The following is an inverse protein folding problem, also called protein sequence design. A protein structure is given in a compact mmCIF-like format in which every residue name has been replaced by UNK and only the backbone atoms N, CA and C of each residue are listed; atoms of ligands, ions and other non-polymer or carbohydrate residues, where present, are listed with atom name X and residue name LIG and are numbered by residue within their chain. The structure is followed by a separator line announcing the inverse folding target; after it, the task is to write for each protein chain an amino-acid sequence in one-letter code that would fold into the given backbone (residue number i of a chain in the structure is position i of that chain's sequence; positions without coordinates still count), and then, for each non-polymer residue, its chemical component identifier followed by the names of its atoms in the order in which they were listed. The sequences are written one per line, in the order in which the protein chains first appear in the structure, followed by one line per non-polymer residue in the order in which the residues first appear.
data_IF_026729899081
#
_entry.id   IF_026729899081
#
_cell.length_a   1.000
_cell.length_b   1.000
_cell.length_c   1.000
_cell.angle_alpha   90.00
_cell.angle_beta   90.00
_cell.angle_gamma   90.00
#
_symmetry.space_group_name_H-M   'P 1'
#
loop_
_entity.id
_entity.type
_entity.pdbx_description
1 polymer ?
#
# COMPACT_ATOMS: atom_id res chain seq x y z
N UNK A 1 11.61 -10.49 -33.90
CA UNK A 1 12.07 -10.81 -32.86
C UNK A 1 11.53 -10.68 -31.72
N UNK A 2 11.07 -11.08 -30.68
CA UNK A 2 10.40 -11.01 -30.05
C UNK A 2 9.27 -11.76 -28.84
N UNK A 3 8.29 -12.79 -29.75
CA UNK A 3 7.40 -13.40 -29.28
C UNK A 3 7.51 -14.61 -28.53
N UNK A 4 9.04 -15.02 -28.65
CA UNK A 4 9.45 -16.22 -27.61
C UNK A 4 9.58 -15.80 -26.14
N UNK A 5 10.14 -14.14 -26.10
CA UNK A 5 10.75 -13.78 -25.08
C UNK A 5 9.38 -13.78 -23.84
N UNK A 6 8.21 -13.01 -24.24
CA UNK A 6 7.02 -13.04 -23.73
C UNK A 6 6.63 -14.73 -22.99
N UNK A 7 6.69 -15.80 -24.09
CA UNK A 7 7.00 -17.16 -23.61
C UNK A 7 7.59 -17.55 -22.33
N UNK A 8 8.22 -16.96 -22.67
CA UNK A 8 9.47 -17.86 -21.23
C UNK A 8 9.27 -16.75 -19.91
N UNK A 9 8.90 -15.70 -20.19
CA UNK A 9 8.47 -15.04 -19.00
C UNK A 9 7.38 -15.76 -18.11
N UNK A 10 6.01 -15.80 -19.10
CA UNK A 10 5.35 -16.26 -18.47
C UNK A 10 5.51 -17.48 -17.64
N UNK A 11 6.20 -18.89 -18.77
CA UNK A 11 6.57 -19.99 -18.26
C UNK A 11 7.49 -19.99 -16.98
N UNK A 12 8.25 -18.87 -16.73
CA UNK A 12 8.90 -18.62 -15.32
C UNK A 12 7.99 -17.90 -14.28
N UNK A 13 7.11 -17.91 -14.48
CA UNK A 13 6.11 -17.51 -13.50
C UNK A 13 5.20 -18.44 -12.63
N UNK A 14 5.18 -19.55 -14.08
CA UNK A 14 4.01 -20.81 -14.03
C UNK A 14 5.15 -21.60 -13.40
N UNK A 15 6.50 -21.25 -13.10
CA UNK A 15 7.51 -22.88 -12.55
C UNK A 15 7.63 -22.07 -11.46
N UNK A 16 7.52 -21.01 -10.72
CA UNK A 16 7.82 -20.12 -9.59
C UNK A 16 5.92 -20.29 -8.73
N UNK A 17 5.26 -21.03 -9.58
CA UNK A 17 4.22 -21.13 -9.15
C UNK A 17 3.81 -22.37 -8.76
N UNK A 18 4.60 -23.90 -9.47
CA UNK A 18 4.39 -25.12 -9.28
C UNK A 18 5.73 -25.06 -7.75
N UNK A 19 6.49 -24.43 -7.71
CA UNK A 19 7.65 -24.53 -6.62
C UNK A 19 7.23 -24.20 -5.22
N UNK A 20 6.28 -23.51 -5.27
CA UNK A 20 5.15 -23.19 -4.33
C UNK A 20 4.90 -24.37 -3.05
N UNK A 21 5.77 -25.11 -2.60
CA UNK A 21 5.97 -25.88 -1.29
C UNK A 21 5.16 -24.96 -0.16
N UNK A 22 4.04 -24.93 0.39
CA UNK A 22 3.20 -23.82 1.65
C UNK A 22 4.69 -24.31 2.32
N UNK A 23 5.40 -23.96 2.45
CA UNK A 23 6.37 -24.14 4.18
C UNK A 23 5.58 -23.88 5.40
N UNK A 24 4.22 -24.63 5.48
CA UNK A 24 3.69 -24.48 6.59
C UNK A 24 4.11 -24.77 8.14
N UNK A 25 4.59 -23.78 8.57
CA UNK A 25 5.67 -23.53 9.60
C UNK A 25 4.48 -23.70 10.65
N UNK A 26 3.70 -25.52 11.52
CA UNK A 26 3.37 -25.11 12.38
C UNK A 26 4.17 -25.19 13.83
N UNK A 27 3.92 -23.49 14.22
CA UNK A 27 4.62 -23.74 15.63
C UNK A 27 3.73 -24.48 16.48
N UNK A 28 4.72 -25.65 17.85
CA UNK A 28 4.39 -26.05 18.60
C UNK A 28 4.54 -25.21 19.89
N UNK A 29 3.98 -24.68 20.61
CA UNK A 29 3.18 -24.28 21.72
C UNK A 29 2.23 -23.30 21.44
N UNK A 30 1.29 -23.40 22.78
CA UNK A 30 -0.10 -22.12 22.79
C UNK A 30 -0.26 -21.21 23.78
N UNK A 31 1.61 -21.16 24.36
CA UNK A 31 1.23 -20.00 24.74
C UNK A 31 2.60 -19.18 25.05
N UNK A 32 1.85 -18.11 24.93
CA UNK A 32 3.34 -16.80 25.26
C UNK A 32 4.23 -16.25 24.03
N UNK A 33 3.85 -14.75 23.06
CA UNK A 33 3.77 -14.07 23.61
C UNK A 33 2.96 -12.84 22.11
N UNK A 34 1.85 -12.61 22.40
CA UNK A 34 1.60 -11.22 21.58
C UNK A 34 2.85 -10.44 21.60
N UNK A 35 3.45 -10.61 20.62
CA UNK A 35 4.32 -9.37 20.47
C UNK A 35 3.83 -8.78 19.05
N UNK A 36 2.92 -8.39 19.30
CA UNK A 36 2.23 -7.45 18.21
C UNK A 36 3.42 -6.82 17.20
N UNK A 37 3.82 -7.69 16.31
CA UNK A 37 4.67 -7.43 15.29
C UNK A 37 4.12 -6.08 14.77
N UNK A 38 4.12 -4.88 15.12
CA UNK A 38 4.14 -4.27 14.33
C UNK A 38 6.02 -3.75 13.53
N UNK A 39 6.30 -4.50 13.10
CA UNK A 39 7.21 -4.49 12.50
C UNK A 39 7.80 -3.73 11.21
N UNK A 40 7.92 -2.61 11.52
CA UNK A 40 8.24 -1.19 10.40
C UNK A 40 7.04 -1.07 9.23
N UNK A 41 6.34 -0.04 9.08
CA UNK A 41 6.30 0.87 8.88
C UNK A 41 7.58 1.65 7.55
N UNK A 42 6.66 1.29 6.15
CA UNK A 42 7.82 1.57 4.90
C UNK A 42 7.29 2.49 4.02
N UNK A 43 7.44 3.86 4.26
CA UNK A 43 6.80 4.38 3.71
C UNK A 43 7.78 4.28 2.10
N UNK A 44 7.31 3.89 1.30
CA UNK A 44 7.60 3.99 -0.40
C UNK A 44 6.56 4.98 -0.91
N UNK A 45 7.43 5.85 -1.69
CA UNK A 45 7.23 6.93 -2.82
C UNK A 45 7.32 5.96 -4.35
N UNK A 46 6.47 6.27 -5.10
CA UNK A 46 6.59 5.74 -6.36
C UNK A 46 6.23 6.75 -7.23
N UNK A 47 7.81 7.11 -8.79
CA UNK A 47 7.01 8.12 -9.67
C UNK A 47 7.27 8.17 -10.50
N UNK A 48 6.36 8.09 -11.32
CA UNK A 48 6.98 7.74 -12.58
C UNK A 48 7.66 9.19 -13.53
N UNK A 49 9.19 8.84 -13.74
CA UNK A 49 9.78 10.34 -14.76
C UNK A 49 9.62 9.98 -16.31
N UNK A 50 9.65 9.37 -16.36
CA UNK A 50 9.56 9.23 -18.05
C UNK A 50 8.09 9.28 -19.04
N UNK A 51 8.05 9.83 -19.76
CA UNK A 51 6.48 10.10 -20.78
C UNK A 51 5.70 8.70 -21.24
N UNK A 52 6.13 7.13 -20.77
CA UNK A 52 5.71 6.49 -21.36
C UNK A 52 5.14 6.06 -19.51
N UNK A 53 3.73 5.17 -19.93
CA UNK A 53 3.36 4.01 -19.07
C UNK A 53 4.13 3.29 -17.95
N UNK A 54 4.16 3.51 -16.75
CA UNK A 54 4.75 3.07 -15.32
C UNK A 54 4.05 1.71 -15.16
N UNK A 55 4.19 0.41 -14.35
CA UNK A 55 4.20 -0.65 -14.10
C UNK A 55 4.35 -1.09 -12.67
N UNK A 56 3.77 -0.95 -11.32
CA UNK A 56 5.00 -1.19 -10.23
C UNK A 56 3.72 -2.57 -9.88
N UNK A 57 4.60 -3.65 -9.41
CA UNK A 57 4.73 -4.65 -8.43
C UNK A 57 5.02 -4.57 -7.18
N UNK A 58 3.87 -4.90 -6.22
CA UNK A 58 4.28 -4.63 -4.88
C UNK A 58 3.76 -6.02 -3.98
N UNK A 59 5.09 -6.89 -3.59
CA UNK A 59 4.67 -8.05 -2.82
C UNK A 59 4.11 -7.39 -0.95
N UNK A 60 3.59 -7.93 -0.81
CA UNK A 60 3.08 -7.78 1.27
C UNK A 60 2.86 -9.45 1.40
N UNK A 61 4.30 -9.58 2.53
CA UNK A 61 4.19 -10.67 3.04
C UNK A 61 2.95 -11.31 4.24
N UNK A 62 2.15 -10.26 4.61
CA UNK A 62 1.45 -10.14 5.38
C UNK A 62 -0.24 -10.91 4.98
N UNK A 63 -0.65 -11.77 5.73
CA UNK A 63 -1.62 -12.19 5.20
C UNK A 63 -3.22 -11.09 5.61
N UNK A 64 -3.10 -10.34 6.33
CA UNK A 64 -3.73 -8.80 7.07
C UNK A 64 -2.79 -7.99 6.20
N UNK A 65 -2.60 -8.04 5.35
CA UNK A 65 -1.81 -7.09 5.02
C UNK A 65 -2.89 -5.63 4.46
N UNK A 66 -2.81 -4.62 5.06
CA UNK A 66 -3.42 -3.25 4.64
C UNK A 66 -2.75 -2.26 4.32
N UNK A 67 -3.06 -1.47 3.08
CA UNK A 67 -2.53 -1.09 2.15
C UNK A 67 -2.80 0.41 3.04
N UNK A 68 -2.40 1.07 3.56
CA UNK A 68 -2.79 2.83 4.41
C UNK A 68 -2.34 3.98 3.33
N UNK A 69 -3.02 4.25 2.07
CA UNK A 69 -2.21 5.66 1.47
C UNK A 69 -2.05 6.75 2.64
N UNK A 70 -1.37 7.53 2.85
CA UNK A 70 -1.45 9.00 3.88
C UNK A 70 -2.14 9.91 3.43
N UNK A 71 -2.24 9.89 2.07
CA UNK A 71 -3.60 11.14 1.78
C UNK A 71 -4.64 10.89 1.98
N UNK A 72 -4.87 9.45 1.95
CA UNK A 72 -6.12 9.11 2.34
C UNK A 72 -6.44 9.29 3.62
N UNK A 73 -5.50 8.77 4.63
CA UNK A 73 -5.29 8.76 6.00
C UNK A 73 -5.43 10.10 7.04
N UNK A 74 -5.54 11.09 6.33
CA UNK A 74 -5.01 12.27 6.69
C UNK A 74 -6.44 13.42 5.92
N UNK A 75 -6.50 13.32 4.85
CA UNK A 75 -7.19 14.18 4.06
C UNK A 75 -8.86 13.62 3.74
N UNK A 76 -8.78 12.40 3.70
CA UNK A 76 -9.74 11.51 2.85
C UNK A 76 -10.51 10.34 4.57
N UNK A 77 -10.61 10.76 6.12
CA UNK A 77 -10.58 9.77 6.86
C UNK A 77 -11.95 10.19 7.32
N UNK A 78 -12.90 9.12 7.19
CA UNK A 78 -14.39 9.01 8.00
C UNK A 78 -14.27 8.79 9.68
N UNK A 79 -14.51 9.68 10.61
CA UNK A 79 -15.03 10.44 10.26
C UNK A 79 -13.80 11.93 10.20
N UNK A 80 -13.82 12.87 9.55
CA UNK A 80 -12.78 13.94 9.16
C UNK A 80 -12.05 14.48 10.10
N UNK A 81 -10.87 14.58 10.30
CA UNK A 81 -9.98 15.41 10.79
C UNK A 81 -9.92 16.40 10.85
N UNK A 82 -10.49 17.32 12.13
CA UNK A 82 -10.63 18.62 12.15
C UNK A 82 -9.28 19.75 11.51
N UNK A 83 -9.82 20.31 10.90
CA UNK A 83 -9.31 21.19 9.47
C UNK A 83 -8.38 22.20 10.34
N UNK A 84 -8.47 22.61 11.58
CA UNK A 84 -7.93 23.78 12.62
C UNK A 84 -6.51 22.68 12.95
N UNK A 85 -6.67 21.31 13.29
CA UNK A 85 -5.74 20.85 13.62
C UNK A 85 -4.76 20.67 12.45
N UNK A 86 -5.34 20.62 11.04
CA UNK A 86 -4.17 19.67 9.98
C UNK A 86 -2.98 21.40 9.38
N UNK A 87 -4.45 22.58 9.43
CA UNK A 87 -3.76 24.03 9.29
C UNK A 87 -2.61 24.14 10.14
N UNK A 88 -2.17 23.82 11.39
CA UNK A 88 -1.38 23.77 12.33
C UNK A 88 -0.29 22.74 12.04
N UNK A 89 -0.93 21.44 11.81
CA UNK A 89 0.37 20.43 11.67
C UNK A 89 0.81 20.84 10.35
N UNK A 90 0.42 21.82 9.51
CA UNK A 90 1.04 21.63 7.76
C UNK A 90 1.27 22.71 7.59
N UNK A 91 1.12 23.56 8.58
CA UNK A 91 1.12 25.28 8.06
C UNK A 91 1.13 25.54 6.85
N UNK A 92 -0.62 25.30 6.43
CA UNK A 92 -1.08 26.03 5.53
C UNK A 92 -2.22 26.93 5.60
N UNK A 93 -2.86 27.53 4.86
CA UNK A 93 -4.16 27.96 4.53
C UNK A 93 -5.25 26.91 5.04
N UNK A 94 -5.89 27.54 5.66
CA UNK A 94 -7.55 26.59 5.96
C UNK A 94 -8.26 26.07 4.68
N UNK A 95 -7.86 27.03 3.37
CA UNK A 95 -8.28 26.66 2.17
C UNK A 95 -7.85 26.05 1.36
N UNK A 96 -6.53 25.46 1.50
CA UNK A 96 -5.70 24.35 0.89
C UNK A 96 -6.21 22.97 1.70
N UNK A 97 -6.17 22.96 3.25
CA UNK A 97 -7.01 22.19 3.73
C UNK A 97 -8.12 21.39 3.40
N UNK A 98 -9.13 22.20 3.17
CA UNK A 98 -10.51 22.43 2.76
C UNK A 98 -10.84 21.36 1.25
N UNK A 99 -9.73 22.13 0.70
CA UNK A 99 -9.70 21.43 -0.78
C UNK A 99 -9.16 20.16 -0.93
N UNK A 100 -8.42 19.86 -0.57
CA UNK A 100 -7.79 18.79 -0.12
C UNK A 100 -8.55 18.07 0.79
N UNK A 101 -9.16 17.90 1.43
CA UNK A 101 -10.10 17.22 2.18
C UNK A 101 -11.78 16.62 1.19
N UNK A 102 -11.78 17.79 0.47
CA UNK A 102 -13.05 17.85 -0.72
C UNK A 102 -12.28 16.98 -1.91
N UNK A 103 -11.23 16.53 -1.95
CA UNK A 103 -10.90 15.81 -2.90
C UNK A 103 -10.52 14.62 -2.78
N UNK A 104 -10.26 14.12 -1.71
CA UNK A 104 -10.03 13.06 -1.17
C UNK A 104 -10.86 12.24 -0.50
N UNK A 105 -12.17 12.74 0.01
CA UNK A 105 -13.52 12.45 0.30
C UNK A 105 -14.14 12.32 -0.84
N UNK A 106 -14.21 12.59 -1.78
CA UNK A 106 -15.17 12.24 -2.77
C UNK A 106 -14.95 10.49 -3.18
N UNK A 107 -13.26 10.19 -3.70
CA UNK A 107 -13.34 8.95 -4.05
C UNK A 107 -13.56 7.85 -3.18
N UNK A 108 -13.53 8.17 -2.35
CA UNK A 108 -13.78 7.02 -0.94
C UNK A 108 -15.69 6.81 -1.02
N UNK A 109 -16.09 7.55 -1.05
CA UNK A 109 -17.63 7.39 -1.50
C UNK A 109 -18.75 7.28 -2.66
N UNK A 110 -17.47 6.59 -3.63
CA UNK A 110 -18.23 5.84 -4.51
C UNK A 110 -17.82 4.59 -4.95
#
# INVERSE_FOLDING_TARGET
MNKMKGVYFLLSLLVLGLESSFASASDPSPLHDFHVAVKRLKLNLLFNRGYTNAVTFAGLISQNAEVITITNSVFGSDPRINPDALTKAFQVDKNIIDYLQKKFWVDNNN
#
